data_IF_397709791097
#
_entry.id   IF_397709791097
#
_cell.length_a   1.000
_cell.length_b   1.000
_cell.length_c   1.000
_cell.angle_alpha   90.00
_cell.angle_beta   90.00
_cell.angle_gamma   90.00
#
_symmetry.space_group_name_H-M   'P 1'
#
loop_
_entity.id
_entity.type
_entity.pdbx_description
1 polymer ?
#
# COMPACT_ATOMS: atom_id res chain seq x y z
N UNK A 1 12.35 -49.55 -6.06
CA UNK A 1 12.61 -48.34 -6.01
C UNK A 1 11.37 -47.27 -6.21
N UNK A 2 12.09 -46.39 -4.54
CA UNK A 2 11.06 -46.01 -4.14
C UNK A 2 11.32 -44.25 -4.54
N UNK A 3 10.62 -43.86 -5.77
CA UNK A 3 10.28 -42.64 -6.05
C UNK A 3 10.13 -41.58 -5.16
N UNK A 4 10.54 -40.32 -4.73
CA UNK A 4 10.50 -39.24 -3.79
C UNK A 4 9.58 -38.17 -4.48
N UNK A 5 8.59 -38.21 -3.96
CA UNK A 5 7.29 -37.43 -4.34
C UNK A 5 7.94 -36.07 -4.19
N UNK A 6 7.84 -34.71 -5.29
CA UNK A 6 8.59 -33.33 -4.98
C UNK A 6 7.69 -32.89 -3.90
N UNK A 7 7.93 -32.43 -2.86
CA UNK A 7 7.50 -31.79 -2.45
C UNK A 7 6.44 -30.47 -2.87
N UNK A 8 5.82 -29.74 -3.18
CA UNK A 8 5.28 -28.72 -4.04
C UNK A 8 5.33 -27.80 -2.43
N UNK A 9 6.12 -26.62 -2.43
CA UNK A 9 5.96 -25.31 -1.59
C UNK A 9 4.33 -25.00 -1.15
N UNK A 10 3.28 -25.38 -2.35
CA UNK A 10 2.20 -25.01 -1.82
C UNK A 10 1.65 -26.01 -0.67
N UNK A 11 2.17 -27.41 -0.83
CA UNK A 11 1.24 -28.28 0.39
C UNK A 11 1.79 -27.64 1.87
N UNK A 12 2.99 -27.60 1.81
CA UNK A 12 3.66 -26.81 3.13
C UNK A 12 2.54 -25.40 3.69
N UNK A 13 2.80 -24.89 2.34
CA UNK A 13 1.37 -23.26 2.58
C UNK A 13 -0.04 -23.80 3.15
N UNK A 14 -0.45 -24.77 2.02
CA UNK A 14 -1.43 -25.19 2.56
C UNK A 14 -2.31 -25.58 4.11
N UNK A 15 -1.01 -26.78 4.44
CA UNK A 15 -1.00 -27.09 6.14
C UNK A 15 -0.86 -25.64 6.88
N UNK A 16 0.29 -25.03 6.64
CA UNK A 16 0.08 -24.04 7.81
C UNK A 16 -1.24 -22.91 7.67
N UNK A 17 -1.88 -23.09 6.46
CA UNK A 17 -3.39 -22.18 6.48
C UNK A 17 -4.16 -23.06 7.14
N UNK A 18 -3.93 -24.28 7.00
CA UNK A 18 -5.10 -25.10 7.85
C UNK A 18 -5.33 -25.31 8.65
N UNK A 19 -3.81 -25.08 9.23
CA UNK A 19 -3.49 -25.18 10.70
C UNK A 19 -3.47 -24.08 11.66
N UNK A 20 -3.93 -22.72 10.89
CA UNK A 20 -4.21 -21.38 11.15
C UNK A 20 -5.47 -21.38 11.38
N UNK A 21 -6.49 -21.59 10.40
CA UNK A 21 -8.11 -21.83 10.15
C UNK A 21 -8.20 -23.08 11.52
N UNK A 22 -8.10 -24.03 12.05
CA UNK A 22 -8.18 -25.06 12.74
C UNK A 22 -8.09 -24.75 14.03
N UNK A 23 -6.69 -24.04 14.35
CA UNK A 23 -6.85 -23.10 15.43
C UNK A 23 -7.68 -21.61 15.77
N UNK A 24 -8.35 -21.00 14.88
CA UNK A 24 -9.07 -19.58 14.54
C UNK A 24 -10.26 -20.24 15.00
N UNK A 25 -11.01 -21.17 14.43
CA UNK A 25 -12.46 -21.86 14.45
C UNK A 25 -12.70 -21.33 13.02
N UNK A 26 -12.35 -20.98 12.43
CA UNK A 26 -12.53 -19.46 11.13
C UNK A 26 -12.73 -20.71 9.85
N UNK A 27 -13.39 -20.99 8.87
CA UNK A 27 -13.48 -21.48 7.66
C UNK A 27 -12.47 -20.84 6.64
N UNK A 28 -11.39 -21.44 6.21
CA UNK A 28 -10.30 -20.96 5.37
C UNK A 28 -11.43 -19.40 4.25
N UNK A 29 -12.33 -19.82 3.97
CA UNK A 29 -12.52 -19.10 2.20
C UNK A 29 -12.91 -17.70 3.28
N UNK A 30 -13.73 -17.81 4.57
CA UNK A 30 -14.06 -16.82 5.39
C UNK A 30 -13.08 -15.75 5.92
N UNK A 31 -11.13 -16.59 6.26
CA UNK A 31 -10.73 -15.74 6.60
C UNK A 31 -9.54 -15.24 5.69
N UNK A 32 -9.84 -16.07 4.36
CA UNK A 32 -9.22 -15.86 3.47
C UNK A 32 -10.09 -14.31 2.72
N UNK A 33 -10.95 -13.86 2.68
CA UNK A 33 -12.27 -13.04 2.26
C UNK A 33 -12.14 -12.07 3.33
N UNK A 34 -11.72 -12.10 4.70
CA UNK A 34 -11.33 -10.95 5.73
C UNK A 34 -10.43 -10.09 5.47
N UNK A 35 -9.01 -11.37 5.47
CA UNK A 35 -8.06 -10.70 5.11
C UNK A 35 -7.72 -10.06 4.12
N UNK A 36 -8.06 -10.13 2.78
CA UNK A 36 -8.50 -9.53 1.53
C UNK A 36 -9.10 -8.12 2.17
N UNK A 37 -10.61 -8.11 2.43
CA UNK A 37 -10.87 -6.71 2.81
C UNK A 37 -10.37 -5.99 3.59
N UNK A 38 -9.63 -6.35 4.63
CA UNK A 38 -8.71 -5.85 5.77
C UNK A 38 -8.01 -5.41 5.05
N UNK A 39 -6.64 -5.88 3.93
CA UNK A 39 -5.32 -5.85 3.25
C UNK A 39 -6.16 -4.44 2.37
N UNK A 40 -7.61 -4.14 1.95
CA UNK A 40 -7.65 -3.53 0.97
C UNK A 40 -7.85 -1.83 1.62
N UNK A 41 -8.90 -2.20 2.93
CA UNK A 41 -8.86 -0.86 3.39
C UNK A 41 -8.13 -0.38 4.29
N UNK A 42 -6.81 -1.21 4.42
CA UNK A 42 -5.55 -0.71 4.75
C UNK A 42 -4.71 -0.67 3.90
N UNK A 43 -5.15 -0.37 2.70
CA UNK A 43 -4.21 0.10 1.35
C UNK A 43 -5.15 1.43 1.50
N UNK A 44 -5.78 1.90 1.36
CA UNK A 44 -6.65 3.04 1.68
C UNK A 44 -6.43 4.15 2.72
N UNK A 45 -6.64 3.73 2.94
CA UNK A 45 -7.18 4.47 4.60
C UNK A 45 -5.61 5.23 5.12
N UNK A 46 -4.81 4.49 4.85
CA UNK A 46 -3.23 5.83 5.08
C UNK A 46 -2.89 6.12 4.02
N UNK A 47 -3.27 5.82 2.40
CA UNK A 47 -3.15 7.06 2.03
C UNK A 47 -4.03 8.09 2.14
N UNK A 48 -5.00 8.16 2.35
CA UNK A 48 -6.04 9.25 2.46
C UNK A 48 -5.67 10.23 4.09
N UNK A 49 -5.03 9.25 4.77
CA UNK A 49 -4.60 9.64 6.57
C UNK A 49 -3.19 10.47 6.15
N UNK A 50 -2.48 10.17 5.52
CA UNK A 50 -1.15 10.41 4.69
C UNK A 50 -1.24 11.55 4.25
N UNK A 51 -2.00 11.70 3.05
CA UNK A 51 -2.46 13.18 2.21
C UNK A 51 -2.87 13.99 3.36
N UNK A 52 -4.22 14.02 4.31
CA UNK A 52 -4.77 15.47 4.95
C UNK A 52 -3.54 15.66 5.74
N UNK A 53 -2.81 14.66 6.75
CA UNK A 53 -1.88 14.97 7.39
C UNK A 53 -0.38 15.55 7.05
N UNK A 54 -0.23 15.07 5.87
CA UNK A 54 0.76 15.96 5.38
C UNK A 54 0.46 17.02 4.79
N UNK A 55 -0.48 17.16 4.20
CA UNK A 55 -1.35 18.86 4.20
C UNK A 55 -1.71 19.60 5.20
N UNK A 56 -2.04 18.99 6.26
CA UNK A 56 -2.35 20.07 7.76
C UNK A 56 -1.04 20.56 7.94
N UNK A 57 -0.13 19.39 8.24
CA UNK A 57 1.20 19.75 8.81
C UNK A 57 2.20 20.59 8.20
N UNK A 58 1.85 20.96 6.94
CA UNK A 58 3.12 20.78 6.19
C UNK A 58 3.95 20.36 5.65
N UNK A 59 4.22 19.12 5.97
CA UNK A 59 5.32 18.12 6.05
C UNK A 59 5.72 17.99 5.07
N UNK A 60 5.02 17.65 3.79
CA UNK A 60 4.85 18.08 2.45
C UNK A 60 6.33 18.44 1.48
N UNK A 61 5.93 20.04 1.83
CA UNK A 61 7.21 20.51 1.50
C UNK A 61 8.68 20.59 2.26
N UNK A 62 8.56 20.23 3.36
CA UNK A 62 9.66 20.25 4.43
C UNK A 62 10.41 19.16 3.83
N UNK A 63 9.60 17.91 3.71
CA UNK A 63 9.91 16.38 3.25
C UNK A 63 11.14 16.30 1.95
N UNK A 64 10.00 16.97 1.05
CA UNK A 64 10.75 17.38 -0.31
C UNK A 64 11.67 18.06 -0.43
N UNK A 65 11.70 19.23 0.05
CA UNK A 65 13.16 20.13 0.46
C UNK A 65 14.23 19.34 0.89
N UNK A 66 14.26 18.67 2.09
CA UNK A 66 15.10 17.63 2.74
C UNK A 66 15.45 16.66 1.71
N UNK A 67 15.03 16.24 0.36
CA UNK A 67 15.23 15.45 -0.41
C UNK A 67 15.68 15.75 -1.41
N UNK A 68 15.29 17.03 -2.08
CA UNK A 68 15.82 17.84 -3.09
C UNK A 68 17.21 18.38 -2.95
N UNK A 69 17.24 19.09 -1.68
CA UNK A 69 18.24 20.09 -1.24
C UNK A 69 19.62 19.53 -0.61
N UNK A 70 19.12 17.83 -0.17
CA UNK A 70 20.49 17.40 0.23
C UNK A 70 20.84 16.41 -0.72
N UNK A 71 21.78 16.59 -1.63
CA UNK A 71 22.30 15.60 -2.00
C UNK A 71 22.85 14.25 -1.63
N UNK A 72 22.94 14.20 0.01
CA UNK A 72 23.51 13.24 0.44
C UNK A 72 22.38 11.99 0.47
N UNK A 73 21.37 12.48 0.08
CA UNK A 73 19.69 11.67 -0.51
C UNK A 73 19.73 11.00 -1.84
N UNK A 74 20.83 11.61 -2.42
CA UNK A 74 20.97 11.27 -3.86
C UNK A 74 22.71 10.75 -4.52
N UNK A 75 23.28 10.94 -3.78
CA UNK A 75 24.72 11.02 -3.68
C UNK A 75 25.38 10.34 -2.99
N UNK A 76 26.19 9.12 -3.40
CA UNK A 76 26.54 7.91 -2.32
C UNK A 76 28.37 8.51 -1.72
N UNK A 77 28.37 9.41 -1.17
CA UNK A 77 30.00 9.91 -1.18
C UNK A 77 29.80 9.69 1.00
N UNK A 78 29.77 9.31 1.69
CA UNK A 78 29.91 8.88 2.73
C UNK A 78 30.71 7.57 3.71
N UNK A 79 31.55 7.71 3.51
CA UNK A 79 32.50 5.99 3.34
C UNK A 79 32.42 5.53 4.77
N UNK A 80 32.19 6.30 5.45
CA UNK A 80 32.35 5.93 7.58
C UNK A 80 31.30 5.59 8.20
N UNK A 81 29.95 5.19 7.62
CA UNK A 81 29.14 4.87 8.79
C UNK A 81 28.51 3.38 8.29
N UNK A 82 27.77 2.30 9.13
CA UNK A 82 27.53 1.04 8.43
C UNK A 82 26.44 0.98 7.69
N UNK A 83 27.09 0.31 6.69
CA UNK A 83 26.21 0.31 4.91
C UNK A 83 24.94 -0.42 4.86
N UNK A 84 24.50 -0.73 5.78
CA UNK A 84 23.18 -1.98 6.12
C UNK A 84 21.91 -1.27 5.74
N UNK A 85 21.36 -0.38 6.74
CA UNK A 85 19.70 -0.60 7.03
C UNK A 85 19.99 1.70 6.43
N UNK A 86 20.54 1.96 6.53
CA UNK A 86 20.02 3.21 6.64
C UNK A 86 20.46 4.03 5.08
N UNK A 87 21.43 3.31 4.65
CA UNK A 87 21.63 3.29 3.11
C UNK A 87 20.30 2.90 2.58
N UNK A 88 20.02 1.91 2.18
CA UNK A 88 19.15 0.59 1.72
C UNK A 88 17.57 1.87 2.21
N UNK A 89 17.57 2.27 3.36
CA UNK A 89 16.21 3.30 3.45
C UNK A 89 16.25 4.17 2.22
N UNK A 90 17.60 5.17 2.71
CA UNK A 90 17.55 6.24 1.89
C UNK A 90 16.88 6.08 0.50
N UNK A 91 17.93 5.18 -0.22
CA UNK A 91 17.64 4.77 -1.56
C UNK A 91 16.02 3.94 -2.54
N UNK A 92 15.45 3.60 -0.54
CA UNK A 92 14.09 3.03 -1.29
C UNK A 92 13.56 3.87 -1.06
N UNK A 93 13.34 5.25 -0.63
CA UNK A 93 12.59 6.76 0.29
C UNK A 93 12.67 7.25 -1.18
N UNK A 94 13.84 7.61 -1.67
CA UNK A 94 14.62 8.62 -3.14
C UNK A 94 12.91 7.32 -3.77
N UNK A 95 13.20 6.01 -4.27
CA UNK A 95 12.51 5.12 -4.89
C UNK A 95 11.48 5.78 -5.49
N UNK A 96 10.57 5.48 -4.39
CA UNK A 96 9.40 5.91 -3.42
C UNK A 96 8.64 7.27 -3.96
N UNK A 97 9.51 8.12 -3.36
CA UNK A 97 9.21 9.59 -4.02
C UNK A 97 9.51 9.57 -5.29
N UNK A 98 10.19 9.45 -6.42
CA UNK A 98 10.13 9.34 -7.59
C UNK A 98 8.76 8.51 -8.30
N UNK A 99 8.53 7.12 -8.28
CA UNK A 99 7.44 6.74 -8.40
C UNK A 99 5.87 7.08 -7.86
N UNK A 100 5.61 8.38 -6.65
CA UNK A 100 4.69 8.82 -6.38
C UNK A 100 4.42 10.10 -6.91
N UNK A 101 5.47 10.35 -7.41
CA UNK A 101 5.32 11.95 -8.47
C UNK A 101 4.80 11.18 -9.76
N UNK A 102 5.34 9.95 -10.41
CA UNK A 102 4.73 9.59 -12.05
C UNK A 102 3.66 9.48 -11.11
N UNK A 103 3.21 8.86 -10.12
CA UNK A 103 1.77 8.45 -9.81
C UNK A 103 1.12 9.58 -9.50
N UNK A 104 1.30 10.58 -8.92
CA UNK A 104 0.48 11.80 -8.72
C UNK A 104 0.09 12.53 -10.08
N UNK A 105 1.44 12.50 -11.10
CA UNK A 105 0.86 12.93 -12.26
C UNK A 105 -0.18 12.46 -13.31
N UNK A 106 -0.03 10.73 -13.30
CA UNK A 106 -1.08 9.98 -13.66
C UNK A 106 -2.33 9.95 -13.31
N UNK A 107 -2.55 10.25 -11.91
CA UNK A 107 -3.78 9.99 -11.13
C UNK A 107 -4.28 11.23 -11.38
N UNK A 108 -3.97 12.62 -11.10
CA UNK A 108 -4.06 14.05 -11.13
C UNK A 108 -4.30 14.30 -12.07
N UNK A 109 -4.00 14.33 -13.65
CA UNK A 109 -4.32 14.37 -14.75
C UNK A 109 -5.11 13.43 -15.45
N UNK A 110 -5.76 11.84 -15.16
CA UNK A 110 -6.74 11.00 -14.99
C UNK A 110 -8.20 12.16 -14.56
N UNK A 111 -7.98 12.70 -13.35
CA UNK A 111 -9.16 13.02 -12.62
C UNK A 111 -9.65 14.31 -12.33
N UNK A 112 -8.32 15.26 -12.87
CA UNK A 112 -7.96 17.03 -12.84
C UNK A 112 -7.95 17.34 -11.49
N UNK A 113 -7.06 16.70 -10.75
CA UNK A 113 -6.81 16.62 -9.70
C UNK A 113 -5.27 17.18 -9.02
N UNK A 114 -4.80 17.47 -7.56
CA UNK A 114 -3.76 17.94 -7.65
C UNK A 114 -3.01 19.23 -8.11
N UNK A 115 -3.75 20.17 -8.96
CA UNK A 115 -3.33 21.20 -9.58
C UNK A 115 -2.97 20.56 -11.45
N UNK A 116 -3.31 19.36 -11.45
CA UNK A 116 -2.96 18.76 -12.81
C UNK A 116 -4.37 19.09 -13.65
N UNK A 117 -4.05 19.23 -14.85
CA UNK A 117 -5.35 19.54 -15.98
C UNK A 117 -5.94 18.28 -15.95
N UNK A 118 -7.58 18.52 -15.87
CA UNK A 118 -8.05 16.51 -16.29
C UNK A 118 -8.02 16.39 -17.98
N UNK A 119 -7.22 15.42 -18.39
CA UNK A 119 -6.80 14.60 -19.05
C UNK A 119 -8.13 14.62 -20.24
N UNK A 120 -7.65 15.07 -21.95
CA UNK A 120 -8.91 14.71 -22.77
C UNK A 120 -8.93 13.17 -23.15
N UNK A 121 -10.20 12.56 -23.36
CA UNK A 121 -10.22 10.89 -23.75
C UNK A 121 -8.85 10.77 -24.74
N UNK A 122 -8.50 10.01 -24.79
CA UNK A 122 -7.65 9.35 -26.20
C UNK A 122 -6.15 10.25 -26.43
N UNK A 123 -5.71 11.47 -25.15
CA UNK A 123 -4.48 11.76 -25.23
C UNK A 123 -3.66 11.06 -24.38
N UNK A 124 -2.48 10.88 -24.98
CA UNK A 124 -1.59 10.01 -23.91
C UNK A 124 -0.92 11.60 -23.25
N UNK A 125 -0.79 11.49 -22.08
CA UNK A 125 -0.36 12.28 -20.86
C UNK A 125 1.40 12.27 -21.07
N UNK A 126 2.18 12.88 -21.60
CA UNK A 126 3.62 12.64 -21.06
C UNK A 126 3.90 13.09 -19.48
N UNK A 127 3.77 12.12 -19.08
CA UNK A 127 4.25 11.98 -17.43
C UNK A 127 5.58 12.48 -16.93
N UNK A 128 6.02 12.02 -18.21
CA UNK A 128 8.05 12.54 -17.77
C UNK A 128 8.04 13.96 -17.82
N UNK A 129 7.41 14.48 -18.86
CA UNK A 129 7.46 16.61 -19.22
C UNK A 129 7.11 16.68 -17.56
N UNK A 130 5.62 16.35 -17.73
CA UNK A 130 4.73 17.08 -16.12
C UNK A 130 5.64 16.71 -15.05
N UNK A 131 7.06 15.33 -14.61
CA UNK A 131 7.55 15.74 -13.65
C UNK A 131 8.61 16.14 -13.75
N UNK A 132 9.02 16.73 -14.78
CA UNK A 132 10.83 17.56 -14.42
C UNK A 132 10.12 19.10 -15.00
N UNK A 133 9.14 19.66 -14.81
CA UNK A 133 8.54 20.59 -14.74
C UNK A 133 8.76 21.32 -13.44
N UNK A 134 9.87 23.08 -13.54
CA UNK A 134 9.74 23.31 -12.11
C UNK A 134 8.75 23.99 -11.60
N UNK A 135 9.03 23.61 -10.04
CA UNK A 135 7.84 23.71 -9.62
C UNK A 135 6.75 22.70 -9.91
N UNK A 136 6.67 21.67 -10.57
CA UNK A 136 5.43 20.42 -10.42
C UNK A 136 5.47 19.81 -9.23
N UNK A 137 6.15 20.02 -7.91
CA UNK A 137 6.00 19.30 -6.16
C UNK A 137 6.08 20.69 -5.58
N UNK A 138 5.08 21.00 -5.66
CA UNK A 138 4.84 22.50 -5.50
C UNK A 138 3.13 22.35 -4.61
N UNK A 139 2.61 22.17 -3.82
CA UNK A 139 1.08 21.86 -3.23
C UNK A 139 0.70 20.93 -2.80
N UNK A 140 -0.53 20.61 -3.55
CA UNK A 140 -0.96 18.90 -3.49
C UNK A 140 -0.65 18.12 -3.97
N UNK A 141 0.23 18.02 -4.80
CA UNK A 141 1.14 16.65 -5.64
C UNK A 141 2.44 16.72 -4.26
N UNK A 142 2.72 17.65 -3.93
CA UNK A 142 4.08 17.03 -2.52
C UNK A 142 3.23 16.28 -1.68
N UNK A 143 2.32 16.95 -0.63
CA UNK A 143 1.13 15.92 -0.32
C UNK A 143 0.79 14.84 -1.00
N UNK A 144 0.65 14.52 -1.52
CA UNK A 144 0.03 13.37 -2.53
C UNK A 144 1.72 12.20 -2.55
N UNK A 145 2.96 12.74 -3.20
CA UNK A 145 3.69 12.20 -3.28
C UNK A 145 4.40 11.30 -1.79
N UNK A 146 4.42 11.87 -0.63
CA UNK A 146 4.50 11.72 0.78
C UNK A 146 3.44 10.67 1.37
N UNK A 147 2.55 10.94 1.03
CA UNK A 147 1.40 9.85 1.41
C UNK A 147 1.56 8.79 0.74
N UNK A 148 2.24 8.48 -0.71
CA UNK A 148 2.36 7.49 -1.45
C UNK A 148 3.66 6.70 -1.27
N UNK A 149 4.76 7.46 -0.25
CA UNK A 149 5.75 6.94 -0.05
C UNK A 149 5.35 6.41 1.30
N UNK A 150 4.86 7.11 2.16
CA UNK A 150 4.17 6.42 3.97
C UNK A 150 3.48 5.58 3.45
N UNK A 151 2.68 5.46 2.24
CA UNK A 151 2.00 4.13 2.29
C UNK A 151 2.66 2.91 1.54
N UNK A 152 3.81 3.38 1.09
CA UNK A 152 4.84 1.57 0.77
C UNK A 152 5.60 1.74 1.58
N UNK A 153 5.95 2.48 2.90
CA UNK A 153 6.52 2.44 3.98
C UNK A 153 5.50 1.36 4.84
N UNK A 154 4.89 1.43 4.82
CA UNK A 154 3.63 0.62 5.27
C UNK A 154 3.52 -1.11 5.15
N UNK A 155 3.92 -0.79 4.07
CA UNK A 155 3.08 -2.14 3.30
C UNK A 155 3.74 -3.79 4.16
N UNK A 156 5.16 -3.80 5.10
CA UNK A 156 4.92 -4.53 5.88
C UNK A 156 4.11 -4.61 7.09
N UNK A 157 4.19 -3.57 7.91
CA UNK A 157 2.97 -3.42 8.73
C UNK A 157 1.20 -3.93 8.54
N UNK A 158 0.89 -3.52 7.09
CA UNK A 158 -0.32 -3.80 6.66
C UNK A 158 -0.05 -4.87 6.69
N UNK A 159 0.68 -6.31 6.11
CA UNK A 159 0.52 -7.56 6.04
C UNK A 159 0.89 -8.24 7.26
N UNK A 160 1.45 -7.74 8.61
CA UNK A 160 0.82 -7.84 9.96
C UNK A 160 -0.25 -7.78 10.75
N UNK A 161 -0.52 -6.25 10.09
CA UNK A 161 -1.91 -6.09 10.73
C UNK A 161 -3.12 -7.20 10.34
N UNK A 162 -3.25 -7.24 8.83
CA UNK A 162 -4.11 -7.66 8.13
C UNK A 162 -4.20 -9.07 8.58
N UNK A 163 -3.58 -9.76 8.68
CA UNK A 163 -3.29 -11.32 9.19
C UNK A 163 -3.33 -11.51 10.66
N UNK A 164 -2.84 -10.36 11.40
CA UNK A 164 -2.88 -10.73 12.91
C UNK A 164 -4.89 -10.47 13.29
N UNK A 165 -5.81 -9.01 12.59
CA UNK A 165 -6.99 -8.98 12.75
C UNK A 165 -7.90 -10.07 12.22
N UNK A 166 -7.41 -10.12 10.70
CA UNK A 166 -8.66 -11.58 9.77
C UNK A 166 -9.24 -12.35 10.76
N UNK A 167 -8.14 -12.86 12.00
CA UNK A 167 -9.41 -14.18 12.72
C UNK A 167 -10.77 -13.15 13.37
N UNK A 168 -10.79 -11.90 13.84
CA UNK A 168 -11.38 -11.34 14.81
C UNK A 168 -12.44 -11.04 13.87
N UNK A 169 -12.11 -10.12 12.74
CA UNK A 169 -12.88 -9.45 11.46
C UNK A 169 -13.62 -10.73 11.12
N UNK A 170 -13.29 -11.72 10.95
CA UNK A 170 -13.77 -13.28 10.47
C UNK A 170 -15.06 -13.85 11.25
N UNK A 171 -14.89 -13.52 12.36
CA UNK A 171 -16.22 -14.03 13.37
C UNK A 171 -16.82 -12.51 13.41
N UNK A 172 -16.40 -11.07 13.84
CA UNK A 172 -17.22 -10.37 13.68
C UNK A 172 -17.78 -9.59 12.10
N UNK A 173 -17.48 -10.25 11.44
CA UNK A 173 -18.27 -10.32 9.90
C UNK A 173 -19.02 -11.09 8.85
N UNK A 174 -18.31 -12.69 9.60
CA UNK A 174 -18.70 -13.88 8.41
C UNK A 174 -20.02 -14.64 9.35
N UNK A 175 -19.89 -14.19 10.75
CA UNK A 175 -21.09 -14.69 11.52
C UNK A 175 -22.64 -13.48 11.40
N UNK A 176 -22.30 -12.60 11.44
CA UNK A 176 -24.02 -11.83 11.22
C UNK A 176 -24.05 -12.20 9.44
N UNK A 177 -23.37 -11.85 8.86
CA UNK A 177 -23.34 -11.74 6.98
C UNK A 177 -24.10 -13.31 6.69
N UNK A 178 -23.12 -14.56 7.79
CA UNK A 178 -24.19 -15.42 7.22
C UNK A 178 -25.61 -16.10 8.02
N UNK A 179 -25.72 -15.04 9.17
CA UNK A 179 -27.22 -15.34 9.81
C UNK A 179 -28.09 -14.25 8.46
N UNK A 180 -27.85 -13.24 8.03
CA UNK A 180 -28.06 -12.26 7.22
C UNK A 180 -28.48 -13.24 5.68
N UNK A 181 -27.72 -13.65 5.06
CA UNK A 181 -28.00 -14.16 4.11
C UNK A 181 -28.38 -15.68 4.32
N UNK A 182 -28.50 -16.51 5.24
CA UNK A 182 -29.16 -17.94 5.43
C UNK A 182 -30.78 -17.65 5.65
N UNK A 183 -30.75 -16.30 6.56
CA UNK A 183 -31.95 -16.24 6.99
C UNK A 183 -32.47 -15.53 5.74
N UNK A 184 -32.45 -14.64 4.70
CA UNK A 184 -33.00 -14.17 3.08
C UNK A 184 -33.23 -15.39 2.45
N UNK A 185 -32.60 -16.31 2.28
CA UNK A 185 -32.79 -17.72 1.82
C UNK A 185 -33.78 -18.88 2.72
N UNK A 186 -33.66 -18.81 3.98
CA UNK A 186 -34.44 -19.27 4.59
C UNK A 186 -36.44 -18.88 4.53
N UNK A 187 -36.85 -18.72 3.68
CA UNK A 187 -38.08 -18.48 3.83
C UNK A 187 -38.78 -19.79 4.33
N UNK A 188 -39.66 -19.33 5.67
CA UNK A 188 -40.22 -20.95 6.07
C UNK A 188 -41.03 -20.82 4.79
N UNK A 189 -41.66 -22.17 4.63
CA UNK A 189 -42.46 -22.83 3.91
C UNK A 189 -42.80 -23.73 5.23
#
# INVERSE_FOLDING_TARGET
MSTSKPSSKFSAYSSALKALSTRTRTPLSSLVLSFGILHEVTAVAPLFIGFYASRALGVGDTLIKAITEDPSFATDNDETQPKGLTQWGKHKLSSWVTEGDRWAARVGTRYGIFGYEKRKPGEKPDVDALTHRPGHLAGDVTNAVVAYAVTKALLPVRIGLSLYLAPGFSRMATEPVRKFVVGIFRRPN
#
